data_IF_344675989522
#
_entry.id   IF_344675989522
#
_cell.length_a   1.000
_cell.length_b   1.000
_cell.length_c   1.000
_cell.angle_alpha   90.00
_cell.angle_beta   90.00
_cell.angle_gamma   90.00
#
_symmetry.space_group_name_H-M   'P 1'
#
loop_
_entity.id
_entity.type
_entity.pdbx_description
1 polymer ?
#
# COMPACT_ATOMS: atom_id res chain seq x y z
N UNK A 1 -27.71 10.67 1.36
CA UNK A 1 -27.77 10.48 0.40
C UNK A 1 -27.22 8.56 0.80
N UNK A 2 -28.31 7.65 -0.29
CA UNK A 2 -28.32 6.62 0.37
C UNK A 2 -27.34 5.97 0.47
N UNK A 3 -26.84 4.46 1.69
CA UNK A 3 -26.21 3.93 1.98
C UNK A 3 -25.76 2.65 0.56
N UNK A 4 -24.88 3.17 -0.25
CA UNK A 4 -24.28 1.96 -1.03
C UNK A 4 -23.42 1.43 -0.12
N UNK A 5 -23.36 -0.13 0.27
CA UNK A 5 -22.15 -0.67 0.24
C UNK A 5 -20.84 -0.42 0.06
N UNK A 6 -20.69 0.38 -1.13
CA UNK A 6 -19.85 0.53 -2.02
C UNK A 6 -19.32 2.21 -1.78
N UNK A 7 -17.88 2.05 -1.24
CA UNK A 7 -17.54 3.53 -1.06
C UNK A 7 -16.79 4.13 -2.72
N UNK A 8 -16.62 5.43 -2.43
CA UNK A 8 -15.61 6.11 -3.66
C UNK A 8 -14.16 4.99 -3.82
N UNK A 9 -13.85 4.37 -2.89
CA UNK A 9 -12.08 4.17 -3.18
C UNK A 9 -12.09 2.47 -3.79
N UNK A 10 -13.74 1.85 -3.48
CA UNK A 10 -13.77 0.65 -4.10
C UNK A 10 -14.66 0.53 -5.91
N UNK A 11 -15.01 1.88 -5.83
CA UNK A 11 -14.63 2.57 -7.45
C UNK A 11 -13.52 2.45 -8.38
N UNK A 12 -12.27 3.07 -7.49
CA UNK A 12 -11.09 3.24 -7.72
C UNK A 12 -10.52 2.24 -7.94
N UNK A 13 -10.46 0.80 -7.27
CA UNK A 13 -10.00 -0.13 -7.08
C UNK A 13 -10.22 -1.17 -7.90
N UNK A 14 -11.87 -0.95 -8.47
CA UNK A 14 -12.77 -1.74 -9.50
C UNK A 14 -11.77 -1.25 -10.52
N UNK A 15 -11.97 0.41 -10.88
CA UNK A 15 -10.95 1.02 -12.31
C UNK A 15 -10.02 0.33 -12.25
N UNK A 16 -9.02 0.65 -11.42
CA UNK A 16 -7.63 0.37 -11.77
C UNK A 16 -7.23 -0.96 -12.20
N UNK A 17 -7.96 -2.06 -11.30
CA UNK A 17 -8.43 -3.66 -11.63
C UNK A 17 -8.55 -4.01 -13.19
N UNK A 18 -10.00 -2.98 -13.98
CA UNK A 18 -10.39 -2.89 -15.05
C UNK A 18 -9.04 -2.56 -16.21
N UNK A 19 -8.27 -1.19 -15.87
CA UNK A 19 -7.14 -1.20 -16.21
C UNK A 19 -6.32 -1.71 -16.34
N UNK A 20 -6.09 -2.57 -15.26
CA UNK A 20 -4.99 -3.70 -15.40
C UNK A 20 -5.29 -5.05 -16.44
N UNK A 21 -6.61 -5.09 -16.66
CA UNK A 21 -7.13 -6.09 -17.46
C UNK A 21 -6.76 -5.72 -18.66
N UNK A 22 -6.97 -4.72 -19.65
CA UNK A 22 -7.35 -4.13 -20.12
C UNK A 22 -5.79 -3.67 -21.13
N UNK A 23 -4.65 -3.45 -19.87
CA UNK A 23 -2.93 -3.12 -20.23
C UNK A 23 -2.51 -4.37 -20.38
N UNK A 24 -2.94 -5.18 -19.13
CA UNK A 24 -2.44 -7.10 -19.35
C UNK A 24 -2.89 -7.24 -20.73
N UNK A 25 -3.41 -7.11 -21.34
CA UNK A 25 -4.50 -8.04 -23.14
C UNK A 25 -3.72 -6.73 -23.44
N UNK A 26 -3.21 -6.02 -23.92
CA UNK A 26 -2.72 -4.89 -24.70
C UNK A 26 -0.63 -5.49 -25.11
N UNK A 27 -0.58 -5.32 -23.50
CA UNK A 27 0.89 -6.04 -23.66
C UNK A 27 1.26 -7.54 -24.16
N UNK A 28 0.41 -8.18 -23.11
CA UNK A 28 0.56 -10.18 -23.13
C UNK A 28 1.61 -10.26 -22.20
N UNK A 29 1.71 -11.87 -21.69
CA UNK A 29 2.82 -11.69 -20.79
C UNK A 29 3.61 -11.65 -20.43
N UNK A 30 4.66 -11.75 -21.80
CA UNK A 30 5.87 -11.40 -22.25
C UNK A 30 6.29 -9.85 -21.85
N UNK A 31 5.54 -8.87 -21.93
CA UNK A 31 6.30 -7.52 -21.54
C UNK A 31 5.28 -7.26 -20.02
N UNK A 32 4.39 -7.78 -19.07
CA UNK A 32 3.79 -7.79 -18.47
C UNK A 32 4.66 -8.90 -16.85
N UNK A 33 4.92 -9.75 -17.44
CA UNK A 33 6.03 -10.71 -16.18
C UNK A 33 6.79 -9.76 -15.86
N UNK A 34 7.79 -9.04 -16.03
CA UNK A 34 8.97 -8.38 -15.06
C UNK A 34 8.19 -7.46 -14.28
N UNK A 35 7.15 -6.63 -14.81
CA UNK A 35 6.14 -5.91 -13.88
C UNK A 35 5.70 -6.18 -12.84
N UNK A 36 4.92 -7.91 -13.30
CA UNK A 36 4.40 -8.40 -12.25
C UNK A 36 5.19 -9.01 -10.91
N UNK A 37 6.19 -9.35 -11.48
CA UNK A 37 7.59 -10.15 -10.72
C UNK A 37 7.98 -8.95 -9.24
N UNK A 38 7.99 -7.78 -10.16
CA UNK A 38 8.55 -6.25 -9.16
C UNK A 38 7.70 -6.22 -8.57
N UNK A 39 6.55 -5.69 -8.57
CA UNK A 39 4.96 -5.49 -8.18
C UNK A 39 4.81 -6.28 -6.30
N UNK A 40 4.80 -7.73 -7.10
CA UNK A 40 4.92 -8.77 -6.32
C UNK A 40 6.36 -8.72 -4.97
N UNK A 41 7.33 -8.39 -5.55
CA UNK A 41 8.76 -8.80 -5.17
C UNK A 41 8.60 -7.21 -4.24
N UNK A 42 7.78 -6.03 -4.49
CA UNK A 42 7.68 -4.83 -3.61
C UNK A 42 6.71 -5.01 -2.76
N UNK A 43 5.43 -5.78 -3.05
CA UNK A 43 4.46 -6.24 -1.79
C UNK A 43 4.99 -7.14 -0.83
N UNK A 44 5.23 -8.30 -1.06
CA UNK A 44 6.10 -9.53 -0.36
C UNK A 44 7.16 -8.90 0.37
N UNK A 45 8.00 -8.49 0.00
CA UNK A 45 9.75 -8.06 0.42
C UNK A 45 9.21 -6.77 1.37
N UNK A 46 8.38 -5.88 0.81
CA UNK A 46 7.68 -4.85 1.66
C UNK A 46 7.30 -5.52 3.09
N UNK A 47 6.42 -6.16 2.75
CA UNK A 47 5.70 -7.19 3.71
C UNK A 47 6.53 -7.45 4.67
N UNK A 48 7.24 -8.75 4.55
CA UNK A 48 8.31 -9.27 5.49
C UNK A 48 9.09 -8.69 6.16
N UNK A 49 10.12 -7.86 5.09
CA UNK A 49 11.15 -7.07 5.31
C UNK A 49 11.13 -6.34 6.07
N UNK A 50 10.09 -5.27 6.28
CA UNK A 50 10.26 -3.92 6.76
C UNK A 50 10.59 -4.24 8.19
N UNK A 51 9.94 -4.88 8.83
CA UNK A 51 9.80 -4.72 10.44
C UNK A 51 11.18 -5.23 10.59
N UNK A 52 12.51 -6.09 10.01
CA UNK A 52 13.88 -6.29 10.41
C UNK A 52 14.67 -5.15 10.08
N UNK A 53 14.13 -4.47 8.62
CA UNK A 53 14.69 -2.89 8.48
C UNK A 53 14.69 -2.01 8.82
N UNK A 54 13.49 -1.84 9.90
CA UNK A 54 12.61 -0.58 10.26
C UNK A 54 13.65 -1.14 11.70
N UNK A 55 13.84 -2.01 12.38
CA UNK A 55 14.53 -2.08 13.80
C UNK A 55 16.01 -1.56 13.79
N UNK A 56 16.75 -2.22 12.48
CA UNK A 56 17.85 -1.83 11.97
C UNK A 56 17.91 0.04 11.61
N UNK A 57 16.95 0.20 11.17
CA UNK A 57 16.94 2.21 11.34
C UNK A 57 16.92 2.42 12.11
N UNK A 58 16.00 2.27 13.18
CA UNK A 58 16.21 2.73 14.42
C UNK A 58 16.96 2.79 14.85
N UNK A 59 18.51 1.78 15.04
CA UNK A 59 19.26 1.65 16.05
C UNK A 59 20.34 2.77 15.49
N UNK A 60 20.46 3.29 13.91
CA UNK A 60 21.32 3.25 13.81
C UNK A 60 21.06 5.12 13.20
N UNK A 61 20.08 5.58 12.91
CA UNK A 61 19.31 6.99 13.00
C UNK A 61 18.76 7.39 14.17
N UNK A 62 18.37 6.80 15.23
CA UNK A 62 17.45 7.20 16.21
C UNK A 62 16.01 7.83 15.82
N UNK A 63 15.76 7.19 14.68
CA UNK A 63 13.93 7.40 14.50
C UNK A 63 12.28 7.07 14.76
N UNK A 64 11.86 7.87 14.89
CA UNK A 64 10.36 7.62 15.91
C UNK A 64 10.04 6.17 15.19
N UNK A 65 9.28 5.13 15.66
CA UNK A 65 8.91 3.84 15.17
C UNK A 65 8.19 3.86 13.86
N UNK A 66 7.25 5.59 14.07
CA UNK A 66 6.35 5.59 12.28
C UNK A 66 7.22 5.80 11.08
N UNK A 67 8.62 6.85 11.52
CA UNK A 67 9.23 7.49 10.28
C UNK A 67 10.20 5.65 9.82
N UNK A 68 10.55 5.11 10.73
CA UNK A 68 11.42 3.90 10.18
C UNK A 68 10.62 3.01 9.85
N UNK A 69 9.31 2.44 10.23
CA UNK A 69 8.66 1.71 9.73
C UNK A 69 8.54 2.04 7.90
N UNK A 70 7.88 3.69 7.87
CA UNK A 70 7.73 4.07 6.72
C UNK A 70 9.11 4.04 5.54
N UNK A 71 10.30 4.45 6.34
CA UNK A 71 11.86 4.44 5.31
C UNK A 71 11.72 3.13 5.46
N UNK A 72 11.98 1.82 5.96
CA UNK A 72 12.45 0.83 6.08
C UNK A 72 11.53 0.18 4.24
N UNK A 73 10.53 0.25 4.48
CA UNK A 73 9.19 -0.24 3.56
C UNK A 73 9.02 0.37 2.00
N UNK A 74 9.63 1.64 2.02
CA UNK A 74 9.69 2.73 0.88
C UNK A 74 11.45 1.79 0.63
N UNK A 75 12.08 2.03 1.64
CA UNK A 75 13.62 1.16 1.13
C UNK A 75 13.74 0.30 0.33
N UNK A 76 13.09 -0.91 0.79
CA UNK A 76 12.66 -1.95 -0.16
C UNK A 76 12.06 -2.54 -1.39
N UNK A 77 11.04 -0.82 -1.38
CA UNK A 77 10.58 -0.80 -2.74
C UNK A 77 11.47 -0.26 -3.73
N UNK A 78 12.13 0.57 -3.13
CA UNK A 78 13.51 1.25 -3.95
C UNK A 78 14.30 -0.10 -4.21
N UNK A 79 14.86 -0.91 -3.06
CA UNK A 79 15.86 -1.96 -3.69
C UNK A 79 15.38 -3.32 -4.87
N UNK A 80 13.96 -3.60 -4.46
CA UNK A 80 13.49 -4.16 -5.38
C UNK A 80 13.20 -3.52 -6.88
N UNK A 81 13.08 -2.24 -6.92
CA UNK A 81 12.98 -1.45 -7.84
C UNK A 81 14.45 -1.54 -8.64
N UNK A 82 14.83 -1.12 -7.97
CA UNK A 82 16.46 -1.30 -8.57
C UNK A 82 16.76 -2.30 -9.19
N UNK A 83 16.63 -3.39 -8.40
CA UNK A 83 17.04 -4.71 -8.81
C UNK A 83 16.72 -5.35 -9.98
N UNK A 84 15.19 -5.28 -10.16
CA UNK A 84 14.43 -5.33 -11.46
C UNK A 84 14.43 -4.92 -12.73
N UNK A 85 14.92 -3.26 -12.68
CA UNK A 85 15.12 -2.71 -13.47
C UNK A 85 16.93 -2.85 -14.33
N UNK A 86 17.47 -3.60 -13.72
CA UNK A 86 18.90 -3.67 -14.24
C UNK A 86 18.60 -4.88 -15.29
N UNK A 87 17.67 -5.95 -14.60
CA UNK A 87 17.59 -7.18 -14.92
C UNK A 87 16.61 -7.01 -16.16
N UNK A 88 15.55 -6.39 -16.42
CA UNK A 88 14.67 -6.14 -16.99
C UNK A 88 14.49 -6.27 -18.63
N UNK A 89 15.27 -5.21 -19.24
CA UNK A 89 15.63 -5.28 -20.63
C UNK A 89 16.07 -6.69 -21.33
N UNK A 90 16.82 -7.46 -20.14
CA UNK A 90 17.54 -8.77 -20.64
C UNK A 90 16.45 -9.97 -20.77
N UNK A 91 15.28 -9.60 -19.47
CA UNK A 91 14.46 -10.75 -19.68
C UNK A 91 13.32 -10.40 -20.46
N UNK A 92 12.85 -9.43 -20.51
CA UNK A 92 11.69 -9.05 -21.75
C UNK A 92 12.33 -9.45 -23.08
N UNK A 93 13.55 -9.22 -23.88
CA UNK A 93 14.37 -9.76 -24.99
C UNK A 93 14.69 -11.43 -24.81
N UNK A 94 14.62 -12.08 -23.87
CA UNK A 94 14.58 -12.96 -24.13
C UNK A 94 13.32 -14.09 -23.54
N UNK A 95 12.11 -13.34 -22.82
CA UNK A 95 10.81 -13.98 -23.24
C UNK A 95 10.25 -13.67 -24.51
N UNK A 96 10.41 -12.36 -25.23
CA UNK A 96 10.24 -12.17 -26.64
C UNK A 96 10.71 -13.15 -27.61
N UNK A 97 12.23 -13.73 -27.88
CA UNK A 97 12.49 -14.32 -28.44
C UNK A 97 11.80 -15.96 -28.72
N UNK A 98 11.12 -16.23 -27.87
CA UNK A 98 10.30 -17.57 -27.50
C UNK A 98 9.42 -17.47 -27.15
N UNK A 99 8.88 -18.69 -28.19
CA UNK A 99 7.37 -18.37 -29.08
C UNK A 99 6.75 -19.54 -27.04
N UNK A 100 6.75 -18.84 -26.09
CA UNK A 100 6.49 -19.71 -25.02
C UNK A 100 5.43 -19.61 -24.54
N UNK A 101 4.62 -18.68 -24.85
CA UNK A 101 3.69 -18.58 -24.53
C UNK A 101 2.20 -18.68 -25.63
N UNK A 102 2.45 -18.56 -26.71
CA UNK A 102 1.53 -18.55 -27.56
C UNK A 102 0.33 -18.32 -26.94
N UNK A 103 -1.48 -19.33 -27.69
CA UNK A 103 -2.31 -18.45 -27.40
C UNK A 103 -2.72 -18.41 -25.94
N UNK A 104 -1.65 -18.49 -25.00
CA UNK A 104 -2.19 -18.23 -23.71
C UNK A 104 -1.62 -16.86 -23.16
N UNK A 105 -1.20 -16.08 -24.34
CA UNK A 105 -0.25 -14.88 -24.13
C UNK A 105 -1.08 -13.64 -23.30
N UNK A 106 -2.17 -13.67 -23.93
CA UNK A 106 -2.97 -12.86 -23.82
C UNK A 106 -4.04 -12.87 -22.71
N UNK A 107 -3.92 -14.46 -22.76
CA UNK A 107 -4.63 -14.85 -20.99
C UNK A 107 -4.45 -14.63 -19.62
N UNK A 108 -3.15 -14.79 -19.93
CA UNK A 108 -1.74 -14.59 -18.91
C UNK A 108 -1.42 -13.07 -18.74
N UNK A 109 -1.46 -12.47 -19.80
CA UNK A 109 -1.82 -10.92 -19.55
C UNK A 109 -2.23 -10.24 -19.10
N UNK A 110 -3.55 -10.58 -18.92
CA UNK A 110 -5.06 -9.63 -18.21
C UNK A 110 -4.48 -10.31 -16.81
N UNK A 111 -4.11 -11.38 -16.62
CA UNK A 111 -4.50 -11.80 -15.13
C UNK A 111 -3.05 -11.37 -14.76
N UNK A 112 -1.77 -11.02 -15.11
CA UNK A 112 -0.64 -10.99 -14.69
C UNK A 112 -0.83 -9.13 -14.59
N UNK A 113 -1.67 -8.57 -15.46
CA UNK A 113 -1.98 -6.85 -15.00
C UNK A 113 -3.22 -7.07 -13.90
N UNK A 114 -3.87 -7.67 -13.68
CA UNK A 114 -4.90 -7.81 -12.46
C UNK A 114 -3.85 -7.64 -10.87
N UNK A 115 -2.61 -8.93 -11.16
CA UNK A 115 -2.54 -9.43 -9.82
C UNK A 115 -1.39 -8.16 -9.70
N UNK A 116 -0.69 -7.47 -10.80
CA UNK A 116 0.00 -6.42 -10.45
C UNK A 116 -0.72 -5.09 -10.27
N UNK A 117 -1.76 -4.51 -10.93
CA UNK A 117 -2.08 -3.21 -10.44
C UNK A 117 -3.03 -3.94 -8.56
N UNK A 118 -3.78 -5.04 -8.47
CA UNK A 118 -3.94 -5.43 -6.78
C UNK A 118 -2.60 -5.17 -6.09
N UNK A 119 -1.44 -5.45 -6.29
CA UNK A 119 -0.30 -5.26 -5.37
C UNK A 119 0.29 -3.64 -5.40
N UNK A 120 -0.02 -3.00 -6.70
CA UNK A 120 0.06 -1.69 -6.39
C UNK A 120 -0.87 -0.90 -5.26
N UNK A 121 -2.43 -1.58 -5.81
CA UNK A 121 -3.10 -1.13 -4.76
C UNK A 121 -2.68 -1.44 -3.24
N UNK A 122 -2.29 -2.49 -2.76
CA UNK A 122 -2.00 -3.07 -1.65
C UNK A 122 -1.10 -2.30 -1.18
N UNK A 123 0.15 -1.56 -2.02
CA UNK A 123 1.09 -1.18 -1.60
C UNK A 123 0.60 0.54 -1.59
N UNK A 124 -0.22 1.16 -2.34
CA UNK A 124 -0.76 2.31 -1.45
C UNK A 124 -1.49 2.41 -0.71
N UNK A 125 -2.62 1.42 -0.40
CA UNK A 125 -3.10 0.94 1.04
C UNK A 125 -2.01 1.06 2.10
N UNK A 126 -1.12 0.21 2.11
CA UNK A 126 0.04 -0.08 3.21
C UNK A 126 0.65 0.80 4.02
N UNK A 127 1.17 2.22 2.44
CA UNK A 127 1.60 3.43 3.02
C UNK A 127 0.48 3.98 3.88
N UNK A 128 -0.46 3.93 3.59
CA UNK A 128 -1.79 4.63 4.02
C UNK A 128 -2.55 3.94 5.18
N UNK A 129 -2.14 2.73 5.68
CA UNK A 129 -2.38 1.97 7.09
C UNK A 129 -1.11 2.79 8.08
N UNK A 130 -0.08 3.03 7.66
CA UNK A 130 1.17 3.35 8.46
C UNK A 130 0.89 4.07 9.79
N UNK A 131 0.20 5.54 9.19
CA UNK A 131 -0.09 6.12 10.49
C UNK A 131 -1.44 5.94 11.26
N UNK A 132 -1.19 5.46 12.72
CA UNK A 132 -2.62 5.72 13.77
C UNK A 132 -2.94 6.95 13.94
N UNK A 133 -3.84 7.68 13.75
CA UNK A 133 -5.09 8.53 14.55
C UNK A 133 -5.80 8.56 15.93
N UNK A 134 -5.51 9.25 16.47
CA UNK A 134 -6.31 9.38 18.09
C UNK A 134 -8.04 10.09 17.42
N UNK A 135 -8.51 9.79 18.34
CA UNK A 135 -9.98 10.80 18.26
C UNK A 135 -9.50 12.10 18.84
N UNK A 136 -9.02 12.51 19.92
CA UNK A 136 -8.60 13.40 20.34
C UNK A 136 -7.37 14.07 19.66
N UNK A 137 -6.57 13.89 18.80
CA UNK A 137 -6.04 14.51 17.73
C UNK A 137 -6.73 14.99 16.63
N UNK A 138 -8.20 14.10 15.99
CA UNK A 138 -8.68 14.47 14.99
C UNK A 138 -9.63 15.71 15.59
N UNK A 139 -9.84 15.36 16.68
CA UNK A 139 -11.36 16.65 17.05
C UNK A 139 -10.33 17.69 17.26
N UNK A 140 -8.86 18.01 17.85
CA UNK A 140 -8.09 19.16 18.00
C UNK A 140 -7.76 19.74 16.46
N UNK A 141 -7.48 18.98 15.85
CA UNK A 141 -7.13 18.70 13.93
C UNK A 141 -8.50 20.04 13.26
N UNK A 142 -9.98 19.37 13.76
CA UNK A 142 -10.96 20.11 13.18
C UNK A 142 -11.13 21.04 13.99
N UNK A 143 -10.82 21.84 15.13
CA UNK A 143 -11.41 22.31 15.86
C UNK A 143 -10.33 23.76 15.14
N UNK A 144 -8.98 23.14 15.11
CA UNK A 144 -7.97 24.70 14.45
C UNK A 144 -8.12 24.28 12.52
N UNK A 145 -8.98 23.72 12.43
CA UNK A 145 -9.93 24.03 10.83
C UNK A 145 -10.64 25.02 10.84
N UNK A 146 -11.71 24.43 11.68
CA UNK A 146 -13.01 25.36 12.02
C UNK A 146 -12.00 27.17 11.78
N UNK A 147 -11.45 27.02 13.34
CA UNK A 147 -10.77 28.30 13.87
C UNK A 147 -10.21 28.77 12.64
N UNK A 148 -9.65 28.62 11.72
CA UNK A 148 -8.70 29.16 10.64
C UNK A 148 -9.27 29.26 9.35
N UNK A 149 -10.03 28.47 9.38
CA UNK A 149 -11.24 28.33 7.54
C UNK A 149 -12.09 28.61 7.82
N UNK A 150 -13.10 28.53 9.08
CA UNK A 150 -14.30 28.29 9.66
C UNK A 150 -15.03 27.21 8.93
N UNK A 151 -14.47 26.27 7.70
CA UNK A 151 -15.01 25.23 7.48
C UNK A 151 -13.60 24.08 7.74
N UNK A 152 -14.50 23.15 7.42
CA UNK A 152 -13.75 21.37 6.87
C UNK A 152 -13.79 20.98 5.62
N UNK A 153 -12.92 22.41 4.99
CA UNK A 153 -13.12 22.03 3.36
C UNK A 153 -12.32 20.93 3.14
N UNK A 154 -10.98 20.87 3.68
CA UNK A 154 -9.94 20.19 3.30
C UNK A 154 -9.43 18.45 3.95
N UNK A 155 -10.02 17.71 2.73
CA UNK A 155 -10.12 16.44 3.54
C UNK A 155 -8.08 15.69 4.14
N UNK A 156 -8.53 15.52 5.36
CA UNK A 156 -6.89 14.97 5.41
C UNK A 156 -6.74 13.63 5.59
N UNK A 157 -5.46 13.04 6.15
CA UNK A 157 -4.91 11.86 5.94
C UNK A 157 -6.36 10.93 6.48
N UNK A 158 -6.52 11.31 7.88
CA UNK A 158 -7.74 10.15 8.35
C UNK A 158 -9.00 9.91 7.66
N UNK A 159 -9.32 11.20 7.39
CA UNK A 159 -10.72 11.36 6.02
C UNK A 159 -10.48 10.20 5.27
N UNK A 160 -9.28 9.92 4.70
CA UNK A 160 -9.16 9.20 3.51
C UNK A 160 -8.71 8.10 4.31
N UNK A 161 -8.10 7.14 5.45
CA UNK A 161 -8.14 6.13 5.91
C UNK A 161 -9.38 5.50 6.08
N UNK A 162 -10.30 6.56 6.88
CA UNK A 162 -11.61 6.45 7.24
C UNK A 162 -12.27 5.79 5.89
N UNK A 163 -12.58 6.34 5.02
CA UNK A 163 -12.69 6.40 3.82
C UNK A 163 -12.37 4.87 2.92
N UNK A 164 -10.84 4.77 3.17
CA UNK A 164 -10.27 3.47 2.87
C UNK A 164 -10.98 2.21 3.35
N UNK A 165 -10.60 2.44 4.58
CA UNK A 165 -10.89 1.16 5.98
C UNK A 165 -11.96 0.94 6.32
N UNK A 166 -13.04 1.88 6.71
CA UNK A 166 -14.43 1.82 7.53
C UNK A 166 -15.51 1.92 6.27
N UNK A 167 -15.13 2.54 5.40
CA UNK A 167 -16.00 2.66 4.17
C UNK A 167 -16.01 2.08 3.28
N UNK A 168 -15.12 1.77 2.62
CA UNK A 168 -15.23 0.36 1.70
C UNK A 168 -14.76 -0.79 2.26
N UNK A 169 -15.67 -2.10 1.61
CA UNK A 169 -15.39 -3.11 1.24
C UNK A 169 -13.99 -3.83 1.06
N UNK A 170 -13.42 -3.17 0.07
CA UNK A 170 -12.22 -4.00 0.00
C UNK A 170 -11.35 -3.48 0.58
N UNK A 171 -10.89 -2.15 1.13
CA UNK A 171 -10.52 -1.98 2.56
C UNK A 171 -10.23 -2.70 3.46
N UNK A 172 -11.72 -2.56 4.15
CA UNK A 172 -12.17 -3.95 5.51
C UNK A 172 -11.69 -5.26 4.93
N UNK A 173 -12.04 -5.62 3.71
CA UNK A 173 -11.43 -7.26 3.29
C UNK A 173 -10.11 -7.24 3.42
N UNK A 174 -9.18 -6.43 3.06
CA UNK A 174 -7.83 -6.22 3.17
C UNK A 174 -7.10 -6.25 4.59
N UNK A 175 -7.99 -5.79 5.62
CA UNK A 175 -7.61 -5.61 6.92
C UNK A 175 -7.89 -6.52 6.95
N UNK A 176 -8.93 -7.71 7.08
CA UNK A 176 -9.65 -8.89 7.36
C UNK A 176 -8.51 -9.67 7.55
N UNK A 177 -8.20 -10.23 6.06
CA UNK A 177 -7.88 -11.18 5.82
C UNK A 177 -6.21 -11.15 5.07
N UNK A 178 -5.65 -10.01 4.99
CA UNK A 178 -4.63 -9.56 4.78
C UNK A 178 -3.85 -8.88 5.34
N UNK A 179 -3.84 -8.38 7.08
CA UNK A 179 -3.33 -7.47 7.70
C UNK A 179 -1.58 -7.37 7.55
N UNK A 180 -1.28 -9.03 7.14
CA UNK A 180 0.20 -9.14 7.30
C UNK A 180 1.04 -8.32 6.27
N UNK A 181 0.14 -7.87 5.15
CA UNK A 181 0.69 -7.18 4.13
C UNK A 181 0.56 -5.84 4.31
N UNK A 182 0.29 -5.24 5.37
CA UNK A 182 0.10 -3.85 5.44
C UNK A 182 1.12 -3.35 6.43
N UNK A 183 1.29 -2.40 6.52
CA UNK A 183 2.36 -1.62 7.36
C UNK A 183 1.57 -1.75 8.99
N UNK A 184 2.01 -1.98 9.78
CA UNK A 184 1.39 -1.66 11.09
C UNK A 184 0.97 -0.60 11.36
N UNK A 185 0.33 -0.33 11.86
CA UNK A 185 -0.29 1.30 12.23
C UNK A 185 1.04 1.75 13.52
N UNK A 186 1.32 2.97 13.18
CA UNK A 186 2.20 3.50 14.91
C UNK A 186 1.65 4.50 14.80
N UNK A 187 2.07 5.02 16.15
CA UNK A 187 1.38 6.46 16.44
C UNK A 187 1.80 7.40 16.81
N UNK A 188 1.67 8.77 16.04
CA UNK A 188 2.78 9.62 16.28
C UNK A 188 2.74 10.63 17.50
N UNK A 189 4.02 10.39 18.03
CA UNK A 189 4.33 11.10 19.28
C UNK A 189 3.84 10.52 20.88
N UNK A 190 3.59 9.25 20.78
CA UNK A 190 3.46 8.44 22.17
C UNK A 190 4.39 8.37 22.40
N UNK A 191 4.47 8.73 23.84
CA UNK A 191 5.48 9.10 24.39
C UNK A 191 5.85 6.68 24.87
N UNK A 192 7.11 6.98 24.89
CA UNK A 192 7.94 5.53 25.29
C UNK A 192 7.23 4.77 26.66
N UNK A 193 6.23 3.96 26.03
CA UNK A 193 5.70 3.07 27.08
C UNK A 193 6.36 2.58 28.48
N UNK A 194 5.99 4.03 29.27
CA UNK A 194 6.25 3.88 30.91
C UNK A 194 5.62 4.30 31.14
N UNK A 195 3.94 4.43 30.82
CA UNK A 195 2.88 4.37 31.71
C UNK A 195 2.12 3.45 31.11
N UNK A 196 2.56 2.54 31.38
CA UNK A 196 1.34 0.67 31.17
C UNK A 196 1.43 0.15 32.77
N UNK A 197 2.56 0.77 33.74
CA UNK A 197 2.12 0.61 35.49
C UNK A 197 1.38 0.77 36.15
N UNK A 198 0.49 2.42 36.03
CA UNK A 198 -0.30 2.70 37.10
C UNK A 198 -1.66 2.73 36.07
N UNK A 199 -2.30 1.00 36.71
CA UNK A 199 -3.76 1.17 37.30
C UNK A 199 -3.53 0.48 38.51
N UNK A 200 -3.92 1.08 39.66
CA UNK A 200 -4.29 0.23 40.85
C UNK A 200 -5.59 0.17 40.41
N UNK A 201 -6.47 -1.13 41.11
CA UNK A 201 -7.29 -1.59 41.13
C UNK A 201 -9.24 -0.87 40.53
#
# INVERSE_FOLDING_TARGET
MKNLPWGWFDLIVVAVLIFGIVRGRINGISKEFVPLVQWLGIAIGGALGYKPLAQYIRRVAMLEPFYSNLLAYLSIAFAVFFLVITVKNTVERWLQNKDIFGRLEYFLGMIAGVIRYACIVIFLVALINAREYTSAEIERDRATMKEIYGSEFFPKLYTIQEMVFVNSVSGKTLKKWCPWLLIEPQRLGAEPTRLREWQPY
#
